data_IF_756282723435
#
_entry.id   IF_756282723435
#
_cell.length_a   1.000
_cell.length_b   1.000
_cell.length_c   1.000
_cell.angle_alpha   90.00
_cell.angle_beta   90.00
_cell.angle_gamma   90.00
#
_symmetry.space_group_name_H-M   'P 1'
#
loop_
_entity.id
_entity.type
_entity.pdbx_description
1 polymer ?
#
# COMPACT_ATOMS: atom_id res chain seq x y z
N UNK A 1 -32.69 23.83 54.14
CA UNK A 1 -32.20 24.71 52.55
C UNK A 1 -31.21 23.47 51.93
N UNK A 2 -31.92 23.46 50.60
CA UNK A 2 -31.27 22.61 49.84
C UNK A 2 -29.88 22.74 49.22
N UNK A 3 -29.02 21.80 48.56
CA UNK A 3 -27.87 21.93 47.46
C UNK A 3 -28.29 20.43 47.00
N UNK A 4 -28.46 20.18 46.14
CA UNK A 4 -28.41 18.70 45.48
C UNK A 4 -27.31 19.23 43.99
N UNK A 5 -26.34 18.18 44.36
CA UNK A 5 -25.42 17.84 43.32
C UNK A 5 -25.53 18.12 41.78
N UNK A 6 -25.13 19.30 40.82
CA UNK A 6 -25.76 19.31 39.88
C UNK A 6 -25.42 18.06 39.28
N UNK A 7 -26.45 17.61 38.75
CA UNK A 7 -25.92 16.10 37.34
C UNK A 7 -24.77 17.15 36.20
N UNK A 8 -24.18 16.54 36.15
CA UNK A 8 -23.64 16.56 34.58
C UNK A 8 -23.65 15.92 33.47
N UNK A 9 -24.81 16.35 32.85
CA UNK A 9 -25.14 15.28 31.46
C UNK A 9 -24.17 15.26 30.88
N UNK A 10 -23.44 14.34 30.77
CA UNK A 10 -22.11 13.62 29.69
C UNK A 10 -23.36 13.34 28.24
N UNK A 11 -23.26 14.62 27.78
CA UNK A 11 -24.15 14.77 26.63
C UNK A 11 -23.24 13.97 25.34
N UNK A 12 -23.91 12.76 25.12
CA UNK A 12 -23.33 12.10 24.29
C UNK A 12 -23.28 12.38 22.66
N UNK A 13 -22.09 12.18 22.22
CA UNK A 13 -21.14 12.96 20.78
C UNK A 13 -22.50 12.75 19.99
N UNK A 14 -22.66 14.06 19.25
CA UNK A 14 -23.32 14.53 18.59
C UNK A 14 -23.11 13.81 17.10
N UNK A 15 -24.30 12.98 16.59
CA UNK A 15 -24.54 11.71 15.85
C UNK A 15 -23.86 12.81 14.44
N UNK A 16 -24.01 14.07 14.33
CA UNK A 16 -23.20 14.79 13.31
C UNK A 16 -21.58 15.18 13.37
N UNK A 17 -21.46 14.97 14.33
CA UNK A 17 -19.79 15.28 14.73
C UNK A 17 -19.08 13.74 13.92
N UNK A 18 -19.55 12.68 14.50
CA UNK A 18 -19.12 11.19 14.44
C UNK A 18 -19.35 11.34 12.73
N UNK A 19 -20.23 11.11 12.35
CA UNK A 19 -20.32 11.50 10.17
C UNK A 19 -19.50 12.23 9.69
N UNK A 20 -18.93 13.28 10.40
CA UNK A 20 -17.95 14.20 9.88
C UNK A 20 -16.66 13.62 10.06
N UNK A 21 -16.32 12.83 11.15
CA UNK A 21 -15.04 12.12 11.52
C UNK A 21 -14.91 10.82 10.18
N UNK A 22 -16.15 9.94 10.02
CA UNK A 22 -16.22 9.12 9.15
C UNK A 22 -16.08 9.42 7.59
N UNK A 23 -16.39 10.48 7.18
CA UNK A 23 -16.07 11.19 5.80
C UNK A 23 -15.05 11.78 5.63
N UNK A 24 -14.17 12.42 6.88
CA UNK A 24 -12.61 12.83 6.81
C UNK A 24 -11.93 11.22 6.80
N UNK A 25 -11.98 10.33 7.40
CA UNK A 25 -11.70 8.95 7.43
C UNK A 25 -11.96 8.39 5.74
N UNK A 26 -12.86 8.54 5.11
CA UNK A 26 -13.35 7.72 3.42
C UNK A 26 -12.40 8.82 2.66
N UNK A 27 -12.07 10.07 2.83
CA UNK A 27 -11.08 11.25 2.11
C UNK A 27 -10.00 10.97 2.57
N UNK A 28 -9.16 10.49 3.64
CA UNK A 28 -7.79 9.87 3.57
C UNK A 28 -7.56 8.38 2.84
N UNK A 29 -8.82 7.50 2.59
CA UNK A 29 -8.73 6.87 1.88
C UNK A 29 -8.57 6.92 0.24
N UNK A 30 -9.61 8.15 -0.36
CA UNK A 30 -9.46 8.79 -1.38
C UNK A 30 -7.95 9.23 -1.54
N UNK A 31 -7.39 9.82 -0.91
CA UNK A 31 -5.81 10.49 -0.58
C UNK A 31 -4.97 9.28 -0.90
N UNK A 32 -4.85 8.05 -0.19
CA UNK A 32 -4.22 7.30 -0.34
C UNK A 32 -4.34 6.60 -1.44
N UNK A 33 -5.33 6.24 -2.00
CA UNK A 33 -5.90 5.79 -3.68
C UNK A 33 -4.94 6.62 -4.69
N UNK A 34 -5.15 8.14 -4.59
CA UNK A 34 -4.51 8.97 -5.47
C UNK A 34 -2.61 9.01 -5.28
N UNK A 35 -2.08 8.76 -4.16
CA UNK A 35 -1.04 8.58 -3.96
C UNK A 35 -0.49 6.90 -4.83
N UNK A 36 -1.31 5.74 -4.53
CA UNK A 36 -0.87 4.53 -5.32
C UNK A 36 -0.70 4.67 -6.64
N UNK A 37 -1.90 5.31 -7.31
CA UNK A 37 -1.82 5.63 -8.67
C UNK A 37 -0.55 6.42 -9.19
N UNK A 38 -0.18 7.97 -8.12
CA UNK A 38 0.86 8.16 -8.68
C UNK A 38 2.14 7.37 -8.68
N UNK A 39 2.23 6.92 -7.57
CA UNK A 39 3.66 5.90 -7.30
C UNK A 39 4.02 5.03 -8.06
N UNK A 40 2.59 4.05 -9.31
CA UNK A 40 2.68 3.23 -10.06
C UNK A 40 2.98 4.13 -10.82
N UNK A 41 2.29 5.26 -12.34
CA UNK A 41 2.64 6.16 -12.73
C UNK A 41 4.40 6.22 -12.21
N UNK A 42 4.88 6.77 -11.50
CA UNK A 42 6.34 7.11 -11.59
C UNK A 42 6.78 5.88 -11.51
N UNK A 43 7.00 4.99 -11.04
CA UNK A 43 7.44 3.34 -11.31
C UNK A 43 7.34 3.11 -12.87
N UNK A 44 6.16 3.05 -13.65
CA UNK A 44 6.27 3.03 -14.80
C UNK A 44 7.02 3.84 -15.50
N UNK A 45 7.17 5.25 -15.74
CA UNK A 45 7.95 5.97 -16.06
C UNK A 45 9.88 5.78 -15.79
N UNK A 46 9.95 5.29 -14.61
CA UNK A 46 11.10 5.14 -14.00
C UNK A 46 11.74 3.98 -14.56
N UNK A 47 11.26 3.15 -15.19
CA UNK A 47 11.20 1.66 -15.88
C UNK A 47 11.37 1.63 -16.98
N UNK A 48 10.87 3.26 -17.78
CA UNK A 48 10.64 3.54 -19.21
C UNK A 48 12.40 4.44 -19.35
N UNK A 49 12.46 5.39 -18.31
CA UNK A 49 13.95 6.27 -18.45
C UNK A 49 15.09 5.81 -17.64
N UNK A 50 15.63 4.99 -16.83
CA UNK A 50 16.04 4.91 -16.06
C UNK A 50 16.19 5.64 -14.71
N UNK A 51 15.42 6.82 -14.79
CA UNK A 51 15.83 8.15 -14.07
C UNK A 51 16.02 7.96 -12.18
N UNK A 52 16.60 6.88 -11.91
CA UNK A 52 16.80 6.92 -10.44
C UNK A 52 16.75 8.17 -9.64
N UNK A 53 17.03 9.14 -9.62
CA UNK A 53 17.12 10.14 -8.86
C UNK A 53 15.84 10.77 -9.16
N UNK A 54 15.01 10.78 -10.18
CA UNK A 54 13.43 11.35 -9.94
C UNK A 54 12.63 9.83 -9.10
N UNK A 55 12.96 9.38 -9.49
CA UNK A 55 11.84 8.12 -8.89
C UNK A 55 12.29 8.15 -7.62
N UNK A 56 13.55 8.25 -6.79
CA UNK A 56 13.67 8.66 -5.45
C UNK A 56 12.77 9.64 -4.70
N UNK A 57 13.58 10.67 -5.63
CA UNK A 57 12.55 11.75 -4.89
C UNK A 57 11.06 11.43 -4.90
N UNK A 58 9.87 11.11 -5.63
CA UNK A 58 8.85 10.53 -5.54
C UNK A 58 8.42 10.18 -4.49
N UNK A 59 9.84 8.69 -4.69
CA UNK A 59 9.59 7.63 -3.27
C UNK A 59 9.08 8.28 -2.06
N UNK A 60 10.03 9.73 -1.67
CA UNK A 60 10.03 10.43 -0.77
C UNK A 60 8.94 11.00 -0.26
N UNK A 61 8.66 11.81 -1.52
CA UNK A 61 7.10 12.62 -1.03
C UNK A 61 6.09 12.04 -0.80
N UNK A 62 6.17 10.41 -1.51
CA UNK A 62 5.10 9.36 -1.29
C UNK A 62 4.98 9.23 0.02
N UNK A 63 6.13 8.94 0.36
CA UNK A 63 6.71 7.81 1.79
C UNK A 63 6.25 9.31 3.09
N UNK A 64 6.38 10.13 2.35
CA UNK A 64 5.51 11.48 3.75
C UNK A 64 4.44 11.29 4.01
N UNK A 65 3.58 11.33 2.31
CA UNK A 65 2.10 11.55 2.28
C UNK A 65 1.36 10.73 2.93
N UNK A 66 1.68 8.96 2.73
CA UNK A 66 1.45 8.03 3.36
C UNK A 66 1.43 7.72 4.98
N UNK A 67 2.86 8.55 5.48
CA UNK A 67 3.11 8.46 6.87
C UNK A 67 1.64 9.40 7.23
N UNK A 68 1.75 10.78 6.87
CA UNK A 68 0.48 11.79 6.81
C UNK A 68 -1.19 10.98 7.13
N UNK A 69 -1.46 10.33 5.95
CA UNK A 69 -2.30 9.56 5.98
C UNK A 69 -2.48 8.67 7.51
N UNK A 70 -1.66 8.10 7.55
CA UNK A 70 -1.11 6.79 8.67
C UNK A 70 -2.02 7.45 9.74
N UNK A 71 -0.83 9.03 10.23
CA UNK A 71 -1.18 9.82 11.41
C UNK A 71 -2.60 10.20 11.54
N UNK A 72 -3.59 10.93 10.72
CA UNK A 72 -4.90 11.34 10.77
C UNK A 72 -5.67 10.18 10.87
N UNK A 73 -5.50 9.31 10.09
CA UNK A 73 -6.25 8.08 11.21
C UNK A 73 -5.97 7.42 12.25
N UNK A 74 -4.93 7.28 13.01
CA UNK A 74 -4.65 7.08 14.43
C UNK A 74 -4.92 7.94 15.20
N UNK A 75 -5.11 9.30 14.66
CA UNK A 75 -6.18 10.35 15.26
C UNK A 75 -7.75 10.12 15.23
N UNK A 76 -8.24 9.51 14.33
CA UNK A 76 -9.54 9.28 14.05
C UNK A 76 -9.65 8.00 14.88
N UNK A 77 -9.16 6.88 15.29
CA UNK A 77 -9.15 5.70 16.17
C UNK A 77 -8.99 6.35 17.60
N UNK A 78 -7.98 7.21 17.85
CA UNK A 78 -8.46 7.87 19.48
C UNK A 78 -9.02 8.57 19.71
N UNK A 79 -9.83 9.15 18.73
CA UNK A 79 -11.41 9.91 18.95
C UNK A 79 -12.62 9.17 19.14
N UNK A 80 -12.42 8.31 18.12
CA UNK A 80 -13.45 7.43 18.59
C UNK A 80 -13.79 6.31 19.53
N UNK A 81 -12.28 5.63 19.96
CA UNK A 81 -11.97 4.98 21.19
C UNK A 81 -11.73 5.82 22.42
N UNK A 82 -12.27 7.54 22.77
CA UNK A 82 -12.41 8.16 23.29
C UNK A 82 -13.77 7.87 24.12
N UNK A 83 -14.01 8.04 25.52
CA UNK A 83 -15.04 7.78 26.45
C UNK A 83 -16.63 8.13 25.86
N UNK A 84 -16.21 9.54 25.00
CA UNK A 84 -17.15 10.40 24.45
C UNK A 84 -17.65 9.50 23.60
N UNK A 85 -17.27 8.96 22.74
CA UNK A 85 -17.37 8.11 21.42
C UNK A 85 -18.10 6.58 21.63
N UNK A 86 -16.43 5.83 22.34
CA UNK A 86 -17.43 4.71 22.95
C UNK A 86 -17.37 3.92 21.13
N UNK A 87 -16.92 3.89 20.37
CA UNK A 87 -16.67 3.14 18.94
C UNK A 87 -15.78 2.06 18.95
N UNK A 88 -15.82 1.05 19.54
CA UNK A 88 -14.68 0.32 19.30
C UNK A 88 -14.79 -0.57 18.21
N UNK A 89 -15.98 -1.06 17.83
CA UNK A 89 -16.12 -1.58 16.45
C UNK A 89 -15.89 -0.62 15.37
N UNK A 90 -15.93 0.57 15.67
CA UNK A 90 -15.36 1.57 13.86
C UNK A 90 -13.56 1.88 14.11
N UNK A 91 -12.95 1.78 15.40
CA UNK A 91 -11.65 1.49 15.71
C UNK A 91 -11.11 0.55 15.34
N UNK A 92 -12.25 -0.86 15.63
CA UNK A 92 -11.41 -1.86 14.85
C UNK A 92 -11.58 -1.81 13.15
N UNK A 93 -12.49 -1.39 12.48
CA UNK A 93 -12.42 -0.97 11.61
C UNK A 93 -11.63 -0.57 10.78
N UNK A 94 -10.92 1.04 11.59
CA UNK A 94 -9.97 1.71 11.45
C UNK A 94 -8.71 0.89 11.39
N UNK A 95 -8.82 0.12 12.12
CA UNK A 95 -7.18 -0.59 12.03
C UNK A 95 -7.19 -1.39 11.57
N UNK A 96 -8.09 -2.58 11.18
CA UNK A 96 -8.24 -3.41 9.90
C UNK A 96 -7.53 -2.72 8.02
N UNK A 97 -8.19 -1.58 8.23
CA UNK A 97 -7.58 -0.83 6.82
C UNK A 97 -6.23 -0.37 7.01
N UNK A 98 -5.70 0.07 8.40
CA UNK A 98 -4.16 0.34 8.34
C UNK A 98 -3.35 -0.75 8.41
N UNK A 99 -4.17 -1.99 8.79
CA UNK A 99 -3.33 -3.33 8.52
C UNK A 99 -2.88 -3.64 6.49
N UNK A 100 -4.31 -3.70 6.23
CA UNK A 100 -4.15 -3.78 5.10
C UNK A 100 -3.28 -3.16 3.99
N UNK A 101 -3.78 -1.49 4.67
CA UNK A 101 -3.10 -0.72 3.82
C UNK A 101 -1.45 -0.50 3.94
N UNK A 102 -0.85 -1.16 5.32
CA UNK A 102 0.36 -1.37 5.40
C UNK A 102 1.09 -2.70 4.33
N UNK A 103 -0.05 -3.54 4.49
CA UNK A 103 0.26 -4.78 3.60
C UNK A 103 0.65 -4.77 1.97
N UNK A 104 -0.73 -3.81 1.79
CA UNK A 104 -0.54 -3.41 0.19
C UNK A 104 0.98 -2.82 -0.17
N UNK A 105 1.22 -1.64 0.56
CA UNK A 105 1.92 -0.63 0.48
C UNK A 105 3.62 -1.81 0.25
N UNK A 106 3.65 -2.50 1.37
CA UNK A 106 4.69 -3.64 1.44
C UNK A 106 4.71 -4.23 0.18
N UNK A 107 3.58 -5.26 0.16
CA UNK A 107 3.82 -6.12 -1.36
C UNK A 107 3.62 -4.96 -2.68
N UNK A 108 3.44 -3.98 -2.66
CA UNK A 108 3.90 -2.95 -3.75
C UNK A 108 4.90 -3.00 -4.12
N UNK A 109 5.96 -2.55 -2.78
CA UNK A 109 7.14 -2.27 -2.93
C UNK A 109 8.24 -3.77 -3.61
N UNK A 110 7.82 -5.11 -2.78
CA UNK A 110 8.44 -6.40 -3.52
C UNK A 110 7.98 -6.24 -5.07
N UNK A 111 6.99 -5.87 -5.54
CA UNK A 111 6.27 -5.73 -6.66
C UNK A 111 7.43 -5.20 -7.92
N UNK A 112 7.76 -3.88 -7.39
CA UNK A 112 8.59 -2.53 -7.64
C UNK A 112 10.07 -3.54 -7.86
N UNK A 113 10.63 -4.04 -6.04
CA UNK A 113 11.88 -4.57 -6.57
C UNK A 113 12.31 -5.85 -7.71
N UNK A 114 11.44 -6.49 -7.55
CA UNK A 114 11.11 -7.70 -8.46
C UNK A 114 11.12 -7.02 -9.90
N UNK A 115 10.23 -6.40 -10.46
CA UNK A 115 10.29 -5.88 -11.61
C UNK A 115 11.34 -4.46 -11.70
N UNK A 116 12.47 -4.60 -11.01
CA UNK A 116 13.15 -3.56 -11.17
C UNK A 116 14.92 -4.59 -11.61
N UNK A 117 14.57 -5.92 -10.79
CA UNK A 117 15.50 -7.02 -10.70
C UNK A 117 15.78 -7.60 -12.21
N UNK A 118 13.90 -7.51 -12.66
CA UNK A 118 13.61 -8.56 -14.14
C UNK A 118 13.90 -9.44 -13.89
N UNK A 119 13.07 -10.29 -14.62
CA UNK A 119 13.49 -12.14 -14.91
C UNK A 119 15.01 -12.54 -14.81
N UNK A 120 15.29 -13.21 -13.76
CA UNK A 120 16.05 -14.14 -14.30
C UNK A 120 17.45 -14.24 -15.77
N UNK A 121 16.41 -15.02 -16.31
CA UNK A 121 16.57 -15.29 -18.09
C UNK A 121 16.65 -14.02 -19.04
N UNK A 122 16.23 -12.95 -18.53
CA UNK A 122 15.66 -11.29 -19.19
C UNK A 122 17.00 -10.85 -19.03
N UNK A 123 17.60 -11.07 -17.86
CA UNK A 123 18.69 -10.10 -17.12
C UNK A 123 20.09 -9.85 -18.62
N UNK A 124 20.00 -9.08 -18.99
CA UNK A 124 21.71 -8.47 -19.40
C UNK A 124 22.88 -9.16 -18.95
N UNK A 125 23.06 -9.69 -20.20
CA UNK A 125 24.66 -10.60 -19.74
C UNK A 125 25.36 -9.22 -19.72
N UNK A 126 26.14 -8.83 -18.72
CA UNK A 126 27.62 -8.19 -18.32
C UNK A 126 29.10 -8.66 -19.21
N UNK A 127 29.35 -7.80 -19.83
CA UNK A 127 30.51 -8.67 -20.61
C UNK A 127 31.77 -7.78 -19.88
N UNK A 128 31.61 -7.26 -19.02
CA UNK A 128 32.38 -6.61 -18.13
C UNK A 128 34.18 -7.57 -17.39
N UNK A 129 33.82 -8.56 -17.72
CA UNK A 129 34.47 -9.71 -17.14
C UNK A 129 35.08 -10.83 -18.56
N UNK A 130 34.50 -10.10 -20.03
CA UNK A 130 35.08 -10.68 -20.87
C UNK A 130 36.21 -10.50 -21.07
N UNK A 131 37.33 -11.13 -21.31
CA UNK A 131 38.98 -10.71 -22.02
C UNK A 131 39.15 -11.15 -23.28
N UNK A 132 39.17 -10.21 -23.76
CA UNK A 132 39.65 -9.90 -25.61
C UNK A 132 40.86 -10.47 -25.28
N UNK A 133 41.04 -12.10 -26.45
CA UNK A 133 42.49 -12.17 -26.59
C UNK A 133 43.17 -11.96 -28.08
N UNK A 134 43.85 -10.77 -27.68
CA UNK A 134 44.97 -10.69 -28.42
C UNK A 134 44.27 -10.30 -30.20
N UNK A 135 43.51 -10.33 -30.52
CA UNK A 135 42.91 -9.96 -31.73
C UNK A 135 41.26 -9.24 -31.49
N UNK A 136 41.43 -8.14 -32.45
CA UNK A 136 40.48 -6.36 -32.39
C UNK A 136 38.79 -7.32 -32.31
N UNK A 137 39.03 -8.84 -33.46
CA UNK A 137 38.02 -8.99 -33.66
C UNK A 137 37.27 -10.73 -32.85
N UNK A 138 38.16 -10.87 -32.23
CA UNK A 138 37.87 -12.37 -31.87
C UNK A 138 37.51 -12.55 -30.10
N UNK A 139 36.39 -11.92 -29.89
CA UNK A 139 36.18 -12.33 -28.22
C UNK A 139 35.88 -13.72 -28.35
N UNK A 140 35.65 -13.81 -27.20
CA UNK A 140 35.45 -15.26 -26.47
C UNK A 140 34.31 -14.84 -25.78
N UNK A 141 33.45 -15.07 -25.50
CA UNK A 141 31.94 -14.85 -24.63
C UNK A 141 32.50 -16.15 -23.64
N UNK A 142 32.62 -15.47 -22.26
CA UNK A 142 32.31 -16.01 -21.52
C UNK A 142 30.93 -16.35 -21.17
N UNK A 143 30.44 -15.54 -22.03
CA UNK A 143 28.67 -16.11 -21.45
C UNK A 143 28.38 -17.15 -22.43
N UNK A 144 28.94 -17.27 -23.60
CA UNK A 144 28.34 -18.48 -25.02
C UNK A 144 28.96 -19.36 -24.58
N UNK A 145 28.55 -20.28 -23.52
CA UNK A 145 28.95 -21.49 -23.12
C UNK A 145 27.47 -21.96 -23.93
N UNK A 146 28.15 -23.81 -24.21
CA UNK A 146 26.72 -24.97 -24.21
C UNK A 146 25.67 -24.89 -23.45
N UNK A 147 24.68 -24.53 -23.60
CA UNK A 147 23.46 -24.61 -22.71
C UNK A 147 23.79 -26.12 -22.19
N UNK A 148 24.18 -26.45 -21.11
CA UNK A 148 24.12 -27.62 -20.40
C UNK A 148 22.67 -27.93 -19.88
N UNK A 149 22.92 -29.09 -19.75
CA UNK A 149 21.15 -29.77 -19.28
C UNK A 149 20.70 -28.98 -17.15
N UNK A 150 21.85 -29.01 -16.59
CA UNK A 150 22.27 -28.42 -15.26
C UNK A 150 22.23 -27.20 -15.40
N UNK A 151 23.01 -26.14 -16.34
CA UNK A 151 22.51 -24.71 -16.17
C UNK A 151 21.33 -24.40 -16.67
N UNK A 152 20.42 -24.92 -17.83
CA UNK A 152 19.15 -24.95 -18.19
C UNK A 152 18.48 -25.17 -17.02
N UNK A 153 18.19 -25.54 -16.36
CA UNK A 153 17.41 -26.22 -14.86
C UNK A 153 17.79 -25.30 -13.74
N UNK A 154 18.69 -25.13 -13.38
CA UNK A 154 19.04 -23.77 -12.65
C UNK A 154 18.24 -22.36 -13.03
N UNK A 155 18.31 -21.52 -14.59
CA UNK A 155 17.93 -20.88 -15.18
C UNK A 155 16.42 -20.93 -14.64
N UNK A 156 15.68 -21.78 -15.06
CA UNK A 156 14.36 -22.80 -15.20
C UNK A 156 13.67 -22.08 -13.94
N UNK A 157 14.66 -22.80 -12.61
CA UNK A 157 14.31 -23.19 -11.63
C UNK A 157 14.33 -21.82 -10.91
N UNK A 158 14.84 -21.03 -11.41
CA UNK A 158 15.43 -19.20 -11.00
C UNK A 158 13.88 -18.42 -11.26
N UNK A 159 13.81 -18.59 -12.84
CA UNK A 159 12.73 -17.94 -13.29
C UNK A 159 11.61 -18.31 -12.43
N UNK A 160 10.81 -19.79 -12.13
CA UNK A 160 10.37 -19.91 -11.66
C UNK A 160 9.78 -19.55 -10.19
N UNK A 161 10.95 -19.44 -9.50
CA UNK A 161 10.61 -19.05 -8.11
C UNK A 161 10.80 -17.44 -8.18
N UNK A 162 11.28 -16.49 -9.28
CA UNK A 162 10.72 -14.99 -9.66
C UNK A 162 9.26 -15.39 -9.88
N UNK A 163 8.78 -15.68 -10.59
CA UNK A 163 7.26 -15.66 -11.08
C UNK A 163 6.03 -16.15 -9.54
N UNK A 164 6.70 -17.05 -8.82
CA UNK A 164 5.91 -17.37 -7.59
C UNK A 164 6.28 -16.03 -7.01
N UNK A 165 7.18 -15.39 -6.12
CA UNK A 165 7.27 -14.55 -5.82
C UNK A 165 6.60 -13.40 -6.25
N UNK A 166 6.06 -13.47 -7.55
CA UNK A 166 5.84 -12.13 -8.37
C UNK A 166 4.53 -12.37 -7.98
N UNK A 167 3.53 -13.41 -8.66
CA UNK A 167 2.39 -13.57 -8.07
C UNK A 167 1.97 -13.78 -6.97
N UNK A 168 2.73 -14.26 -5.93
CA UNK A 168 2.01 -13.94 -4.72
C UNK A 168 2.16 -12.61 -4.38
N UNK A 169 2.70 -11.74 -4.91
CA UNK A 169 3.21 -10.36 -4.37
C UNK A 169 1.88 -9.42 -5.04
N UNK A 170 1.51 -9.91 -6.20
CA UNK A 170 0.38 -9.63 -6.62
C UNK A 170 -1.10 -9.88 -5.88
N UNK A 171 -1.67 -11.20 -5.82
CA UNK A 171 -2.33 -11.51 -5.34
C UNK A 171 -2.77 -11.24 -3.29
N UNK A 172 -1.37 -11.21 -2.83
CA UNK A 172 -2.07 -10.02 -1.86
C UNK A 172 -2.32 -8.56 -1.76
N UNK A 173 -1.54 -8.00 -2.87
CA UNK A 173 -2.24 -6.52 -3.21
C UNK A 173 -3.68 -6.81 -3.53
N UNK A 174 -4.30 -7.94 -4.40
CA UNK A 174 -5.19 -7.43 -4.50
C UNK A 174 -6.71 -8.00 -3.33
N UNK A 175 -5.86 -9.11 -2.34
CA UNK A 175 -6.74 -9.43 -1.16
C UNK A 175 -6.73 -8.49 -0.34
N UNK A 176 -5.67 -7.35 -0.24
CA UNK A 176 -5.55 -6.24 0.90
C UNK A 176 -6.55 -5.61 0.10
N UNK A 177 -6.73 -4.85 -1.35
CA UNK A 177 -7.39 -4.08 -1.96
C UNK A 177 -8.98 -4.39 -1.74
N UNK A 178 -9.35 -5.55 -1.85
CA UNK A 178 -10.63 -6.09 -1.75
C UNK A 178 -11.21 -6.43 -0.11
N UNK A 179 -10.49 -6.24 0.94
CA UNK A 179 -10.52 -6.18 2.36
C UNK A 179 -10.72 -4.45 2.42
N UNK A 180 -9.59 -3.82 1.92
CA UNK A 180 -10.01 -2.19 2.07
C UNK A 180 -11.31 -2.00 1.67
N UNK A 181 -11.78 -2.02 0.67
CA UNK A 181 -12.91 -1.66 -0.03
C UNK A 181 -14.47 -2.32 0.60
N UNK A 182 -14.02 -3.62 1.03
CA UNK A 182 -15.07 -4.31 1.79
C UNK A 182 -15.35 -3.44 3.15
N UNK A 183 -14.32 -2.87 4.30
CA UNK A 183 -14.14 -1.99 5.30
C UNK A 183 -14.95 -0.76 5.24
N UNK A 184 -14.36 -0.32 3.90
CA UNK A 184 -14.75 1.02 3.37
C UNK A 184 -16.27 1.04 3.04
N UNK A 185 -17.12 0.02 2.62
CA UNK A 185 -18.19 -0.21 2.26
C UNK A 185 -18.89 0.04 3.57
N UNK A 186 -18.60 -0.86 4.58
CA UNK A 186 -19.07 -0.79 6.38
C UNK A 186 -19.06 0.66 6.41
N UNK A 187 -18.10 1.34 6.20
CA UNK A 187 -18.00 2.72 6.87
C UNK A 187 -19.15 3.36 6.51
N UNK A 188 -19.43 3.27 5.24
CA UNK A 188 -20.08 4.14 3.96
C UNK A 188 -21.89 3.65 4.79
N UNK A 189 -22.00 2.10 4.86
CA UNK A 189 -23.34 2.19 5.37
C UNK A 189 -23.79 2.83 6.98
N UNK A 190 -22.35 2.73 7.76
CA UNK A 190 -22.99 3.31 8.94
C UNK A 190 -23.19 4.68 9.24
N UNK A 191 -22.31 5.90 7.90
CA UNK A 191 -22.85 6.99 7.59
C UNK A 191 -24.06 7.35 7.32
N UNK A 192 -24.50 6.01 6.30
CA UNK A 192 -26.05 6.23 5.91
C UNK A 192 -26.83 6.21 6.94
N UNK A 193 -26.57 5.00 8.02
CA UNK A 193 -27.38 4.27 9.22
C UNK A 193 -27.54 5.89 9.91
N UNK A 194 -26.51 6.45 10.15
CA UNK A 194 -26.57 7.72 11.21
C UNK A 194 -27.05 8.81 10.66
N UNK A 195 -26.69 9.59 9.36
CA UNK A 195 -27.71 10.19 8.91
C UNK A 195 -29.55 10.23 8.63
N UNK A 196 -29.83 8.74 8.64
CA UNK A 196 -31.15 8.49 8.67
C UNK A 196 -31.79 8.42 10.14
N UNK A 197 -30.75 7.85 10.76
CA UNK A 197 -31.67 8.22 12.88
C UNK A 197 -31.71 9.75 12.87
N UNK A 198 -30.29 10.59 12.34
CA UNK A 198 -30.69 12.16 12.35
C UNK A 198 -31.70 12.68 11.50
N UNK A 199 -32.27 12.21 10.66
CA UNK A 199 -33.45 12.92 9.37
C UNK A 199 -34.79 12.72 10.73
N UNK A 200 -34.88 10.91 11.52
CA UNK A 200 -35.80 11.13 11.88
C UNK A 200 -36.18 11.56 13.12
N UNK A 201 -35.00 12.76 13.76
CA UNK A 201 -35.11 13.19 15.03
C UNK A 201 -35.23 14.42 15.24
N UNK A 202 -35.07 14.75 13.65
CA UNK A 202 -35.45 16.49 13.43
C UNK A 202 -37.10 16.69 12.88
#
# INVERSE_FOLDING_TARGET
MAASPMDIEEEAPKPVELVDLLRRFLAVQKNRAEIYARLKRGFTEYLRTGSEHAYQHLCSEITTEFNDCSKRVIEMESILGSSDYCRDDLVNLLKAVQAHEKQKLHMTAIIQVLKKAGRPSERLVTHERCQFKGRPVEHQCVHVHEITEATGLEDAEADAEYDAALNEAIRAVQEAVTCINDHVEEIRYEIAELEARQCSEN
#
